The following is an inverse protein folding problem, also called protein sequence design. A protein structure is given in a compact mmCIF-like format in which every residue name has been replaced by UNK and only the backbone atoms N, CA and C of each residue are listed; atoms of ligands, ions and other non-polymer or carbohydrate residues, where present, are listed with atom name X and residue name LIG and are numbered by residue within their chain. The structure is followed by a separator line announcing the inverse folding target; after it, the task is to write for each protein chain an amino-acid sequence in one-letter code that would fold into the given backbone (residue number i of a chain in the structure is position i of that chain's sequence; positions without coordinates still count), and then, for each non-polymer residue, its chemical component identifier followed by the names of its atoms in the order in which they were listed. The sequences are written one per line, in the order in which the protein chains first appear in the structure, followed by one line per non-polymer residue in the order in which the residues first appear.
data_IF_060261115869
#
_entry.id   IF_060261115869
#
_cell.length_a   1.000
_cell.length_b   1.000
_cell.length_c   1.000
_cell.angle_alpha   90.00
_cell.angle_beta   90.00
_cell.angle_gamma   90.00
#
_symmetry.space_group_name_H-M   'P 1'
#
loop_
_entity.id
_entity.type
_entity.pdbx_description
1 polymer ?
#
# COMPACT_ATOMS: atom_id res chain seq x y z
N UNK A 1 -43.40 -16.91 12.86
CA UNK A 1 -42.26 -17.43 12.59
C UNK A 1 -41.21 -17.15 11.69
N UNK A 2 -41.25 -15.04 12.29
CA UNK A 2 -40.73 -13.81 11.32
C UNK A 2 -39.44 -13.72 10.99
N UNK A 3 -38.51 -14.69 11.89
CA UNK A 3 -37.11 -14.47 12.17
C UNK A 3 -36.29 -14.95 11.06
N UNK A 4 -36.48 -14.92 9.52
CA UNK A 4 -35.67 -15.60 8.35
C UNK A 4 -35.29 -13.80 7.17
N UNK A 5 -36.41 -13.16 7.21
CA UNK A 5 -36.18 -11.95 6.55
C UNK A 5 -35.32 -10.90 7.10
N UNK A 6 -34.65 -10.51 8.09
CA UNK A 6 -34.10 -9.81 8.47
C UNK A 6 -33.09 -9.76 7.84
N UNK A 7 -32.20 -11.41 8.34
CA UNK A 7 -30.92 -11.29 7.82
C UNK A 7 -30.07 -11.69 6.59
N UNK A 8 -31.39 -12.08 5.71
CA UNK A 8 -30.56 -11.80 4.18
C UNK A 8 -30.35 -10.13 3.96
N UNK A 9 -31.31 -9.18 4.28
CA UNK A 9 -30.65 -8.06 3.84
C UNK A 9 -29.10 -7.50 4.58
N UNK A 10 -29.38 -7.86 5.63
CA UNK A 10 -28.15 -7.27 6.50
C UNK A 10 -26.69 -8.40 5.82
N UNK A 11 -26.83 -9.60 5.70
CA UNK A 11 -25.78 -10.25 4.94
C UNK A 11 -25.61 -9.56 3.59
N UNK A 12 -26.45 -9.04 2.55
CA UNK A 12 -26.41 -8.93 1.80
C UNK A 12 -25.47 -7.39 1.77
N UNK A 13 -25.79 -6.61 2.88
CA UNK A 13 -25.08 -5.48 2.93
C UNK A 13 -23.77 -5.87 3.66
N UNK A 14 -23.78 -6.49 4.64
CA UNK A 14 -22.53 -7.31 4.68
C UNK A 14 -21.55 -7.91 4.00
N UNK A 15 -21.79 -8.75 2.94
CA UNK A 15 -21.00 -8.95 1.85
C UNK A 15 -20.69 -8.32 0.95
N UNK A 16 -21.66 -7.33 0.63
CA UNK A 16 -21.41 -5.59 -0.34
C UNK A 16 -20.24 -5.24 0.71
N UNK A 17 -20.14 -4.63 1.92
CA UNK A 17 -19.21 -4.13 2.36
C UNK A 17 -17.77 -4.92 2.75
N UNK A 18 -17.82 -6.37 3.00
CA UNK A 18 -16.92 -6.95 2.62
C UNK A 18 -16.16 -7.27 1.10
N UNK A 19 -17.37 -7.48 0.08
CA UNK A 19 -16.72 -7.13 -0.87
C UNK A 19 -16.03 -5.94 -1.56
N UNK A 20 -16.68 -4.52 -0.86
CA UNK A 20 -16.33 -2.95 -1.11
C UNK A 20 -14.59 -2.94 -0.54
N UNK A 21 -14.20 -3.59 0.73
CA UNK A 21 -13.22 -3.45 1.65
C UNK A 21 -12.27 -4.59 0.66
N UNK A 22 -12.43 -5.28 0.10
CA UNK A 22 -11.17 -6.67 -0.30
C UNK A 22 -10.56 -5.59 -1.54
N UNK A 23 -11.32 -4.93 -2.40
CA UNK A 23 -10.95 -3.85 -3.79
C UNK A 23 -9.53 -2.83 -2.72
N UNK A 24 -9.37 -2.45 -1.60
CA UNK A 24 -8.42 -2.04 -0.99
C UNK A 24 -7.16 -2.73 -0.91
N UNK A 25 -6.93 -4.20 -1.15
CA UNK A 25 -6.04 -4.79 -0.95
C UNK A 25 -4.83 -4.82 -2.43
N UNK A 26 -3.69 -3.98 -2.11
CA UNK A 26 -2.65 -4.36 -3.67
C UNK A 26 -3.30 -5.47 -4.65
N UNK A 27 -3.05 -4.93 -5.62
CA UNK A 27 -3.42 -6.07 -6.59
C UNK A 27 -2.09 -7.47 -6.00
N UNK A 28 -3.14 -8.89 -6.05
CA UNK A 28 -2.12 -9.85 -6.07
C UNK A 28 -1.09 -9.98 -6.63
N UNK A 29 -0.17 -9.12 -6.04
CA UNK A 29 1.52 -9.29 -7.04
C UNK A 29 2.09 -10.75 -7.17
N UNK A 30 1.14 -11.89 -6.36
CA UNK A 30 1.90 -13.16 -6.31
C UNK A 30 2.89 -13.49 -8.00
N UNK A 31 4.29 -13.38 -7.69
CA UNK A 31 4.71 -14.38 -8.65
C UNK A 31 5.53 -12.92 -9.58
N UNK A 32 4.99 -11.30 -8.90
CA UNK A 32 5.97 -10.78 -9.30
C UNK A 32 6.67 -10.18 -8.73
N UNK A 33 8.37 -10.12 -9.77
CA UNK A 33 9.27 -9.58 -9.34
C UNK A 33 9.39 -7.99 -8.73
N UNK A 34 9.35 -7.73 -7.42
CA UNK A 34 9.97 -6.47 -6.82
C UNK A 34 10.87 -6.18 -6.47
N UNK A 35 11.95 -5.42 -6.96
CA UNK A 35 13.08 -5.20 -6.11
C UNK A 35 13.38 -3.71 -5.92
N UNK A 36 14.26 -3.05 -4.88
CA UNK A 36 14.54 -1.63 -4.61
C UNK A 36 15.76 -1.76 -5.12
N UNK A 37 16.08 -1.10 -6.06
CA UNK A 37 17.72 -0.54 -6.64
C UNK A 37 18.41 -0.40 -5.39
N UNK A 38 19.50 -0.12 -5.23
CA UNK A 38 20.83 0.17 -4.35
C UNK A 38 20.06 1.96 -4.23
N UNK A 39 20.51 2.04 -2.95
CA UNK A 39 19.82 3.89 -2.50
C UNK A 39 20.74 4.59 -2.55
N UNK A 40 20.53 5.63 -3.70
CA UNK A 40 21.30 7.32 -4.26
C UNK A 40 21.58 8.08 -2.68
N UNK A 41 22.53 8.32 -3.58
CA UNK A 41 23.50 9.65 -2.25
C UNK A 41 22.63 10.07 -1.64
N UNK A 42 22.54 10.68 -0.33
CA UNK A 42 21.94 11.42 0.85
C UNK A 42 22.16 13.17 0.17
N UNK A 43 21.11 13.59 0.30
CA UNK A 43 21.60 15.04 0.20
C UNK A 43 21.67 15.82 1.19
N UNK A 44 22.27 17.06 0.48
CA UNK A 44 23.00 17.90 1.69
C UNK A 44 22.11 17.98 2.93
N UNK A 45 22.32 18.33 4.20
CA UNK A 45 21.60 18.62 5.37
C UNK A 45 21.08 20.11 4.57
N UNK A 46 19.88 19.61 5.16
CA UNK A 46 18.77 21.68 5.16
C UNK A 46 19.72 21.98 6.39
N UNK A 47 20.22 21.96 7.28
CA UNK A 47 20.54 22.95 8.16
C UNK A 47 22.14 23.12 7.96
N UNK A 48 22.34 24.71 8.15
CA UNK A 48 23.40 25.71 8.04
C UNK A 48 24.21 25.54 9.62
N UNK A 49 23.65 25.66 10.24
CA UNK A 49 24.00 25.90 12.22
C UNK A 49 23.80 24.27 12.71
N UNK A 50 24.14 23.13 11.95
CA UNK A 50 24.44 22.06 12.71
C UNK A 50 23.98 21.09 13.92
N UNK A 51 22.52 21.81 13.66
CA UNK A 51 22.05 21.40 15.15
C UNK A 51 20.80 20.08 14.70
N UNK A 52 19.92 20.83 14.01
CA UNK A 52 18.65 19.74 13.03
C UNK A 52 18.57 20.08 11.74
N UNK A 53 18.60 19.37 11.01
CA UNK A 53 18.46 19.33 9.74
C UNK A 53 18.22 18.02 9.32
N UNK A 54 17.35 17.85 8.26
CA UNK A 54 16.44 16.67 7.36
C UNK A 54 17.97 16.38 6.11
N UNK A 55 17.93 14.90 5.73
CA UNK A 55 18.89 14.72 4.41
C UNK A 55 17.69 13.54 4.12
N UNK A 56 17.38 13.73 2.69
CA UNK A 56 16.73 12.90 1.66
C UNK A 56 17.65 11.93 0.91
N UNK A 57 16.79 10.77 0.51
CA UNK A 57 17.77 10.19 -0.35
C UNK A 57 16.63 9.42 -1.07
N UNK A 58 16.78 8.96 -1.94
CA UNK A 58 16.12 8.19 -2.91
C UNK A 58 16.23 7.14 -3.37
N UNK A 59 15.51 6.01 -3.73
CA UNK A 59 16.03 4.69 -4.26
C UNK A 59 14.53 4.41 -5.48
N UNK A 60 15.36 3.47 -6.36
CA UNK A 60 13.94 2.86 -7.41
C UNK A 60 13.47 2.09 -7.23
N UNK A 61 12.16 1.69 -7.24
CA UNK A 61 11.57 0.65 -7.59
C UNK A 61 11.31 -0.61 -8.60
N UNK A 62 12.27 -1.43 -8.95
CA UNK A 62 12.26 -1.85 -10.40
C UNK A 62 10.57 -3.16 -9.84
N UNK A 63 9.57 -3.20 -10.94
CA UNK A 63 8.34 -3.93 -10.50
C UNK A 63 7.93 -4.02 -12.24
N UNK A 64 7.72 -5.65 -12.63
CA UNK A 64 7.51 -6.13 -13.85
C UNK A 64 6.06 -5.68 -14.16
N UNK A 65 4.91 -5.01 -13.24
CA UNK A 65 3.82 -4.72 -13.20
C UNK A 65 3.42 -3.34 -12.36
N UNK A 66 3.34 -2.43 -13.01
CA UNK A 66 2.87 -1.20 -12.68
C UNK A 66 1.50 -0.95 -11.16
N UNK A 67 0.83 -1.84 -11.56
CA UNK A 67 -0.36 -1.89 -10.32
C UNK A 67 0.42 -3.01 -9.04
N UNK A 68 2.05 -3.38 -8.76
CA UNK A 68 2.30 -3.60 -8.07
C UNK A 68 3.37 -2.47 -7.56
N UNK A 69 3.32 -2.63 -6.12
CA UNK A 69 4.43 -1.77 -5.19
C UNK A 69 5.37 -2.33 -4.91
N UNK A 70 6.20 -1.79 -4.51
CA UNK A 70 7.47 -2.37 -3.54
C UNK A 70 7.31 -1.58 -2.65
N UNK A 71 7.12 -3.22 -1.34
CA UNK A 71 7.02 -2.86 0.01
C UNK A 71 8.50 -1.90 0.22
N UNK A 72 8.09 -1.18 1.18
CA UNK A 72 9.33 -0.22 1.59
C UNK A 72 8.93 0.78 2.51
#
# INVERSE_FOLDING_TARGET
MTQLFWVSSILTIILYFQYSYSQTTPTNCAGITTDWLAWGEWSTCTDTCGGCGIYMRTRVCLTSNINCLCQG
#
